data_IF_551334983149
#
_entry.id   IF_551334983149
#
_cell.length_a   1.000
_cell.length_b   1.000
_cell.length_c   1.000
_cell.angle_alpha   90.00
_cell.angle_beta   90.00
_cell.angle_gamma   90.00
#
_symmetry.space_group_name_H-M   'P 1'
#
loop_
_entity.id
_entity.type
_entity.pdbx_description
1 polymer ?
#
# COMPACT_ATOMS: atom_id res chain seq x y z
N UNK A 1 37.75 -1.48 -23.51
CA UNK A 1 38.33 -1.57 -22.29
C UNK A 1 37.85 -0.17 -21.32
N UNK A 2 36.77 -0.25 -20.85
CA UNK A 2 36.38 0.66 -19.82
C UNK A 2 36.34 0.38 -18.40
N UNK A 3 37.13 1.46 -17.93
CA UNK A 3 37.88 1.52 -16.19
C UNK A 3 36.18 1.82 -16.09
N UNK A 4 35.61 0.58 -15.10
CA UNK A 4 34.64 1.16 -14.40
C UNK A 4 35.42 2.40 -12.69
N UNK A 5 34.53 3.44 -12.64
CA UNK A 5 35.17 4.58 -11.49
C UNK A 5 34.72 4.04 -10.00
N UNK A 6 34.81 3.17 -9.21
CA UNK A 6 34.58 3.26 -7.95
C UNK A 6 34.00 4.57 -6.99
N UNK A 7 33.09 5.55 -7.25
CA UNK A 7 32.53 6.46 -6.29
C UNK A 7 32.15 5.77 -4.53
N UNK A 8 33.47 6.16 -3.91
CA UNK A 8 32.90 5.63 -2.39
C UNK A 8 32.57 7.18 -1.69
N UNK A 9 31.25 6.79 -1.55
CA UNK A 9 30.42 7.90 -0.37
C UNK A 9 30.71 7.75 0.76
N UNK A 10 31.29 8.57 1.85
CA UNK A 10 31.33 8.50 3.29
C UNK A 10 30.49 9.23 3.75
N UNK A 11 29.50 9.03 4.67
CA UNK A 11 28.74 10.13 5.44
C UNK A 11 29.28 10.73 6.56
N UNK A 12 30.09 11.81 6.67
CA UNK A 12 30.07 12.30 8.06
C UNK A 12 29.59 13.71 8.50
N UNK A 13 28.63 13.50 9.55
CA UNK A 13 28.11 14.42 10.07
C UNK A 13 27.36 15.52 9.49
N UNK A 14 26.00 15.79 9.34
CA UNK A 14 25.27 17.63 8.92
C UNK A 14 26.29 18.08 7.75
N UNK A 15 24.83 17.81 6.75
CA UNK A 15 24.81 18.44 5.33
C UNK A 15 26.02 18.96 4.07
N UNK A 16 26.78 18.46 4.19
CA UNK A 16 27.82 18.42 3.35
C UNK A 16 28.28 17.10 2.66
N UNK A 17 27.68 16.69 1.54
CA UNK A 17 27.96 15.50 0.57
C UNK A 17 29.33 16.16 -0.07
N UNK A 18 30.39 15.65 0.63
CA UNK A 18 31.74 15.64 -0.28
C UNK A 18 32.26 14.41 -1.28
N UNK A 19 31.87 14.97 -2.62
CA UNK A 19 32.51 14.02 -3.63
C UNK A 19 34.24 14.44 -3.48
N UNK A 20 34.71 13.48 -2.85
CA UNK A 20 36.10 13.46 -3.14
C UNK A 20 36.62 12.98 -5.19
N UNK A 21 36.73 13.75 -5.77
CA UNK A 21 37.41 13.31 -7.22
C UNK A 21 38.84 13.76 -6.79
N UNK A 22 39.86 12.57 -7.87
CA UNK A 22 41.04 12.94 -7.74
C UNK A 22 41.77 14.27 -7.94
N UNK A 23 42.37 15.26 -6.97
CA UNK A 23 43.46 15.86 -7.49
C UNK A 23 42.79 17.16 -8.95
N UNK A 24 42.12 17.65 -9.35
CA UNK A 24 42.05 19.13 -9.65
C UNK A 24 41.77 19.91 -8.32
N UNK A 25 42.69 21.52 -8.92
CA UNK A 25 42.35 22.49 -7.89
C UNK A 25 40.98 22.50 -7.78
N UNK A 26 40.32 22.57 -6.68
CA UNK A 26 39.03 23.07 -6.11
C UNK A 26 38.32 24.74 -6.61
N UNK A 27 37.74 24.72 -7.74
CA UNK A 27 37.85 26.55 -7.89
C UNK A 27 36.70 26.74 -7.90
N UNK A 28 35.86 25.58 -7.16
CA UNK A 28 34.17 26.04 -6.96
C UNK A 28 33.82 24.67 -5.92
N UNK A 29 33.16 25.73 -5.47
CA UNK A 29 32.31 24.51 -3.99
C UNK A 29 30.86 24.39 -4.70
N UNK A 30 30.17 22.95 -4.27
CA UNK A 30 28.78 22.75 -4.63
C UNK A 30 27.93 23.51 -3.37
N UNK A 31 27.21 24.46 -4.22
CA UNK A 31 26.29 25.28 -3.20
C UNK A 31 24.67 25.11 -3.37
N UNK A 32 23.97 24.49 -3.21
CA UNK A 32 22.86 23.49 -3.58
C UNK A 32 21.65 23.13 -2.41
N UNK A 33 20.63 23.62 -2.30
CA UNK A 33 19.54 23.33 -1.16
C UNK A 33 19.43 22.11 -1.80
N UNK A 34 19.39 21.29 -0.32
CA UNK A 34 18.93 19.74 -0.32
C UNK A 34 18.17 19.60 0.79
N UNK A 35 16.48 18.72 0.78
CA UNK A 35 16.28 18.45 1.69
C UNK A 35 16.13 16.66 1.93
N UNK A 36 16.08 16.61 2.92
CA UNK A 36 16.15 14.99 3.34
C UNK A 36 14.90 14.39 2.70
N UNK A 37 14.68 13.30 2.03
CA UNK A 37 13.50 12.57 1.95
C UNK A 37 12.54 12.28 3.25
N UNK A 38 13.30 12.20 4.05
CA UNK A 38 13.01 11.85 5.58
C UNK A 38 12.39 13.14 5.70
N UNK A 39 12.69 14.55 5.68
CA UNK A 39 11.99 15.74 6.17
C UNK A 39 11.03 16.16 5.45
N UNK A 40 11.17 15.88 4.24
CA UNK A 40 9.80 15.87 3.78
C UNK A 40 8.74 15.28 3.41
N UNK A 41 9.08 13.81 3.92
CA UNK A 41 7.97 12.49 4.34
C UNK A 41 7.13 13.18 5.69
N UNK A 42 7.80 13.98 6.43
CA UNK A 42 7.82 14.19 7.87
C UNK A 42 6.72 15.43 7.53
N UNK A 43 6.90 16.35 6.69
CA UNK A 43 6.06 17.46 6.57
C UNK A 43 4.57 17.11 5.61
N UNK A 44 4.90 15.87 4.87
CA UNK A 44 3.36 14.75 4.49
C UNK A 44 2.49 14.59 5.25
N UNK A 45 3.15 13.98 6.46
CA UNK A 45 2.54 13.00 7.27
C UNK A 45 1.86 14.41 8.31
N UNK A 46 2.02 15.56 9.11
CA UNK A 46 1.48 16.51 9.38
C UNK A 46 0.38 16.98 8.82
N UNK A 47 0.31 16.86 7.90
CA UNK A 47 -0.82 16.93 6.86
C UNK A 47 -1.98 15.70 6.46
N UNK A 48 -1.58 14.80 7.33
CA UNK A 48 -2.24 13.35 6.74
C UNK A 48 -2.45 12.73 8.45
N UNK A 49 -3.46 13.24 9.20
CA UNK A 49 -3.68 12.22 10.12
C UNK A 49 -3.53 10.64 10.55
N UNK A 50 -2.90 10.20 11.57
CA UNK A 50 -2.47 8.25 11.64
C UNK A 50 -4.17 7.15 11.64
N UNK A 51 -3.77 6.43 11.54
CA UNK A 51 -4.89 5.56 11.29
C UNK A 51 -5.81 5.30 10.21
N UNK A 52 -7.10 4.95 10.26
CA UNK A 52 -7.72 4.62 9.50
C UNK A 52 -7.76 5.66 7.95
N UNK A 53 -7.55 6.25 8.26
CA UNK A 53 -7.07 7.32 6.74
C UNK A 53 -6.31 7.07 6.46
N UNK A 54 -4.97 6.34 6.58
CA UNK A 54 -4.49 5.51 6.24
C UNK A 54 -4.69 4.85 4.97
N UNK A 55 -5.59 4.05 5.94
CA UNK A 55 -6.42 2.90 4.57
C UNK A 55 -7.60 3.30 3.94
N UNK A 56 -7.80 4.77 3.72
CA UNK A 56 -9.06 5.52 2.76
C UNK A 56 -8.07 5.61 1.59
N UNK A 57 -6.70 6.35 1.74
CA UNK A 57 -6.01 6.55 1.05
C UNK A 57 -5.40 5.76 -0.10
N UNK A 58 -5.02 4.34 0.70
CA UNK A 58 -4.89 3.55 -0.18
C UNK A 58 -6.30 2.67 -1.39
N UNK A 59 -7.54 3.00 -0.51
CA UNK A 59 -8.33 2.40 -1.11
C UNK A 59 -9.31 3.82 -2.23
N UNK A 60 -8.78 5.12 -2.24
CA UNK A 60 -8.83 6.25 -3.14
C UNK A 60 -7.76 5.81 -3.89
N UNK A 61 -7.07 5.56 -3.64
CA UNK A 61 -5.90 5.21 -4.76
C UNK A 61 -6.06 4.16 -5.72
N UNK A 62 -6.75 2.93 -5.18
CA UNK A 62 -7.17 1.68 -5.79
C UNK A 62 -8.35 2.08 -7.02
N UNK A 63 -9.35 2.69 -6.52
CA UNK A 63 -10.54 3.51 -6.92
C UNK A 63 -9.60 4.24 -8.53
N UNK A 64 -8.68 5.01 -7.96
CA UNK A 64 -7.85 6.33 -8.91
C UNK A 64 -7.02 5.49 -10.07
N UNK A 65 -6.99 4.17 -9.86
CA UNK A 65 -5.87 2.92 -10.60
C UNK A 65 -7.13 2.04 -11.43
N UNK A 66 -8.18 2.41 -11.22
CA UNK A 66 -9.77 1.26 -11.95
C UNK A 66 -9.87 0.42 -11.10
N UNK A 67 -9.19 0.08 -9.97
CA UNK A 67 -9.28 -1.27 -9.81
C UNK A 67 -10.65 -2.16 -9.16
N UNK A 68 -11.32 -2.82 -9.41
CA UNK A 68 -12.17 -3.32 -9.23
C UNK A 68 -12.22 -4.13 -7.92
N UNK A 69 -10.96 -4.41 -7.65
CA UNK A 69 -11.49 -5.30 -6.03
C UNK A 69 -10.05 -4.31 -5.21
N UNK A 70 -10.43 -4.25 -3.69
CA UNK A 70 -9.43 -3.71 -2.84
C UNK A 70 -9.61 -4.93 -1.33
N UNK A 71 -8.30 -4.98 -1.45
CA UNK A 71 -8.41 -5.83 0.15
C UNK A 71 -7.24 -5.31 0.98
N UNK A 72 -7.89 -5.62 2.49
CA UNK A 72 -6.59 -5.49 3.05
C UNK A 72 -6.53 -6.65 4.27
N UNK A 73 -5.29 -6.79 4.67
CA UNK A 73 -5.28 -8.28 5.70
C UNK A 73 -4.58 -7.40 6.44
N UNK A 74 -4.78 -7.71 8.15
CA UNK A 74 -3.51 -7.58 8.71
C UNK A 74 -2.88 -9.48 9.40
N UNK A 75 -1.70 -9.49 8.69
CA UNK A 75 -0.94 -10.63 8.17
C UNK A 75 0.19 -11.48 9.93
N UNK A 76 -0.43 -11.70 10.76
CA UNK A 76 0.55 -11.80 12.52
C UNK A 76 1.45 -13.17 12.13
N UNK A 77 1.88 -13.88 10.36
CA UNK A 77 3.39 -14.36 10.33
C UNK A 77 3.95 -13.70 10.74
N UNK A 78 4.85 -14.30 11.44
CA UNK A 78 6.40 -13.46 11.63
C UNK A 78 7.22 -15.42 12.16
N UNK A 79 7.36 -15.90 11.49
CA UNK A 79 7.96 -17.11 11.42
C UNK A 79 8.69 -17.16 10.06
N UNK A 80 9.46 -16.13 9.24
CA UNK A 80 9.93 -16.17 8.22
C UNK A 80 11.71 -15.95 8.64
N UNK A 81 12.26 -17.24 7.36
CA UNK A 81 13.44 -17.06 7.14
C UNK A 81 14.36 -15.94 7.03
N UNK A 82 14.98 -15.19 7.51
CA UNK A 82 15.92 -13.92 7.41
C UNK A 82 16.76 -14.36 6.37
N UNK A 83 17.46 -15.48 6.53
CA UNK A 83 18.56 -15.62 5.50
C UNK A 83 18.76 -15.45 3.98
N UNK A 84 19.41 -15.12 2.86
CA UNK A 84 18.79 -14.93 1.95
C UNK A 84 18.15 -13.77 1.29
N UNK A 85 18.20 -12.87 2.38
CA UNK A 85 17.56 -11.21 2.14
C UNK A 85 18.40 -10.20 1.11
N UNK A 86 17.94 -9.37 0.95
CA UNK A 86 18.57 -8.33 -0.12
C UNK A 86 19.68 -7.70 0.79
N UNK A 87 19.47 -7.60 1.68
CA UNK A 87 20.30 -6.78 2.68
C UNK A 87 20.17 -7.88 4.01
N UNK A 88 20.73 -7.82 5.14
CA UNK A 88 20.61 -8.60 6.56
C UNK A 88 19.94 -7.24 7.67
N UNK A 89 19.68 -5.72 6.91
CA UNK A 89 19.55 -4.86 7.73
C UNK A 89 17.27 -4.77 7.84
N UNK A 90 17.02 -5.78 6.41
CA UNK A 90 15.89 -5.74 6.40
C UNK A 90 15.34 -7.16 7.46
N UNK A 91 16.02 -8.03 8.03
CA UNK A 91 15.70 -8.75 8.89
C UNK A 91 14.46 -8.28 9.74
N UNK A 92 14.47 -7.03 10.56
CA UNK A 92 13.80 -6.34 11.29
C UNK A 92 12.15 -6.14 10.78
N UNK A 93 12.17 -5.90 9.59
CA UNK A 93 10.88 -5.89 8.97
C UNK A 93 10.07 -7.26 8.91
N UNK A 94 10.59 -8.43 8.79
CA UNK A 94 10.20 -9.81 8.31
C UNK A 94 9.61 -10.06 9.27
N UNK A 95 10.24 -10.29 10.56
CA UNK A 95 9.41 -11.09 11.41
C UNK A 95 8.77 -10.23 12.67
N UNK A 96 8.10 -9.26 12.01
CA UNK A 96 6.75 -8.52 12.76
C UNK A 96 5.97 -8.53 11.78
N UNK A 97 4.73 -8.57 12.36
CA UNK A 97 3.13 -8.40 11.96
C UNK A 97 3.20 -7.18 10.96
N UNK A 98 2.64 -7.47 10.07
CA UNK A 98 2.11 -6.47 8.57
C UNK A 98 0.92 -6.42 8.32
N UNK A 99 0.53 -4.80 7.57
CA UNK A 99 -0.36 -4.99 6.62
C UNK A 99 -0.28 -5.23 5.42
N UNK A 100 -0.80 -6.32 4.83
CA UNK A 100 -0.72 -6.96 3.59
C UNK A 100 -1.39 -6.05 2.81
N UNK A 101 -2.00 -4.80 1.80
CA UNK A 101 -3.03 -4.55 0.68
C UNK A 101 -2.83 -4.88 -0.09
N UNK A 102 -3.84 -4.94 -1.13
CA UNK A 102 -3.83 -5.54 -2.31
C UNK A 102 -5.40 -4.53 -3.19
N UNK A 103 -5.14 -4.60 -4.26
CA UNK A 103 -6.03 -3.62 -5.34
C UNK A 103 -5.60 -4.22 -7.07
N UNK A 104 -6.91 -4.63 -7.75
CA UNK A 104 -6.63 -5.51 -8.49
C UNK A 104 -6.03 -4.80 -10.14
N UNK A 105 -5.58 -3.38 -9.95
CA UNK A 105 -4.86 -2.88 -10.78
C UNK A 105 -3.32 -3.21 -10.90
N UNK A 106 -2.59 -2.86 -11.68
CA UNK A 106 -1.26 -2.72 -11.78
C UNK A 106 -0.57 -1.79 -12.45
N UNK A 107 0.60 -1.57 -11.61
CA UNK A 107 1.39 -0.09 -11.66
C UNK A 107 1.98 -0.25 -13.43
N UNK A 108 1.68 0.86 -14.16
CA UNK A 108 2.25 1.44 -15.24
C UNK A 108 3.72 1.85 -15.11
N UNK A 109 4.46 1.48 -16.44
CA UNK A 109 5.57 2.77 -16.08
C UNK A 109 5.63 3.94 -15.23
N UNK A 110 4.65 4.64 -16.44
CA UNK A 110 4.02 6.08 -15.81
C UNK A 110 3.86 6.16 -14.13
N UNK A 111 3.07 5.36 -13.78
CA UNK A 111 3.08 5.13 -11.99
C UNK A 111 4.36 4.67 -11.55
N UNK A 112 5.03 4.23 -11.81
CA UNK A 112 6.33 3.83 -11.49
C UNK A 112 7.48 5.18 -10.95
N UNK A 113 7.34 6.11 -12.48
CA UNK A 113 7.80 7.27 -12.71
C UNK A 113 6.89 8.37 -11.39
N UNK A 114 6.06 8.56 -11.51
CA UNK A 114 5.13 9.28 -10.30
C UNK A 114 5.87 8.90 -9.36
N UNK A 115 5.75 7.36 -8.68
CA UNK A 115 6.49 7.39 -6.97
C UNK A 115 7.41 8.11 -7.00
N UNK A 116 8.41 7.88 -8.03
CA UNK A 116 9.90 8.32 -8.17
C UNK A 116 9.73 9.81 -7.68
N UNK A 117 9.21 10.43 -8.41
CA UNK A 117 8.80 11.75 -9.14
C UNK A 117 8.18 12.74 -7.47
N UNK A 118 8.34 12.15 -6.66
CA UNK A 118 7.58 12.85 -5.48
C UNK A 118 8.69 13.62 -4.90
N UNK A 119 9.53 14.16 -5.41
CA UNK A 119 10.29 14.83 -4.88
C UNK A 119 10.34 16.66 -5.53
N UNK A 120 9.91 16.24 -7.15
CA UNK A 120 10.34 17.33 -8.02
C UNK A 120 8.65 18.01 -8.52
N UNK A 121 8.36 18.60 -7.10
CA UNK A 121 7.44 19.80 -7.50
C UNK A 121 7.47 21.70 -8.50
N UNK A 122 8.97 20.88 -8.79
CA UNK A 122 9.08 22.23 -9.65
C UNK A 122 8.49 22.33 -11.09
N UNK A 123 8.28 21.64 -11.68
CA UNK A 123 7.39 21.31 -13.17
C UNK A 123 5.64 20.88 -12.69
N UNK A 124 5.03 22.00 -12.93
CA UNK A 124 3.98 22.49 -13.68
C UNK A 124 3.05 21.32 -13.48
N UNK A 125 1.60 21.52 -12.95
CA UNK A 125 -0.22 21.64 -13.21
C UNK A 125 -0.12 20.90 -14.69
N UNK A 126 -0.61 19.63 -14.89
CA UNK A 126 -1.47 18.87 -15.94
C UNK A 126 -2.64 18.85 -14.78
N UNK A 127 -3.36 19.84 -14.78
CA UNK A 127 -4.83 19.63 -14.15
C UNK A 127 -5.44 17.71 -14.29
N UNK A 128 -5.14 17.29 -15.05
CA UNK A 128 -5.88 15.78 -15.63
C UNK A 128 -5.11 14.68 -15.01
N UNK A 129 -3.57 15.06 -14.46
CA UNK A 129 -2.81 13.88 -14.02
C UNK A 129 -2.58 14.02 -12.81
N UNK A 130 -3.29 12.98 -11.67
CA UNK A 130 -2.27 11.95 -11.15
C UNK A 130 -1.42 12.71 -9.65
N UNK A 131 -1.81 14.37 -9.49
CA UNK A 131 -1.32 15.27 -8.34
C UNK A 131 -1.71 14.41 -6.87
N UNK A 132 -2.20 13.34 -7.15
CA UNK A 132 -2.40 12.44 -5.31
C UNK A 132 -2.05 11.14 -5.39
N UNK A 133 -1.55 9.92 -6.17
CA UNK A 133 -0.83 9.33 -5.87
C UNK A 133 0.67 9.13 -4.81
N UNK A 134 0.95 10.37 -5.05
CA UNK A 134 2.13 10.79 -4.03
C UNK A 134 2.29 11.13 -3.00
N UNK A 135 0.92 12.13 -2.45
CA UNK A 135 0.52 11.96 -1.38
C UNK A 135 0.73 11.08 -0.41
N UNK A 136 -0.58 10.27 -0.95
CA UNK A 136 -1.31 9.31 -0.12
C UNK A 136 -0.64 8.42 0.06
N UNK A 137 0.17 7.64 -0.88
CA UNK A 137 1.25 6.72 -0.39
C UNK A 137 2.05 7.13 0.23
N UNK A 138 2.60 8.09 0.98
CA UNK A 138 3.27 8.70 1.81
C UNK A 138 2.67 8.48 3.14
N UNK A 139 1.44 8.69 3.32
CA UNK A 139 0.63 8.25 4.86
C UNK A 139 1.30 6.75 5.18
N UNK A 140 1.49 5.72 4.43
CA UNK A 140 2.07 4.46 5.19
C UNK A 140 3.22 4.72 6.55
N UNK A 141 3.74 5.30 5.88
CA UNK A 141 5.07 5.78 6.69
C UNK A 141 4.46 6.04 8.35
N UNK A 142 2.60 6.59 8.48
CA UNK A 142 2.80 6.42 9.62
C UNK A 142 2.79 4.87 10.19
N UNK A 143 3.05 3.83 9.74
CA UNK A 143 2.66 2.59 10.02
C UNK A 143 3.77 2.01 10.09
N UNK A 144 5.08 1.90 9.02
CA UNK A 144 6.14 1.27 8.83
C UNK A 144 7.51 2.61 8.42
N UNK A 145 8.62 2.10 8.48
CA UNK A 145 9.53 2.75 7.94
C UNK A 145 9.80 2.21 6.66
N UNK A 146 9.57 1.00 6.45
CA UNK A 146 10.13 0.07 5.19
C UNK A 146 8.81 -0.08 4.61
N UNK A 147 8.17 0.67 3.38
CA UNK A 147 7.24 0.14 2.21
C UNK A 147 7.76 -1.04 1.40
N UNK A 148 6.73 -2.04 1.20
CA UNK A 148 7.75 -2.81 -0.05
C UNK A 148 6.13 -2.95 -1.04
N UNK A 149 6.04 -3.66 -2.06
CA UNK A 149 5.17 -3.81 -2.81
C UNK A 149 5.47 -4.97 -4.39
N UNK A 150 4.69 -5.76 -4.98
CA UNK A 150 4.69 -6.48 -6.14
C UNK A 150 3.73 -5.77 -6.56
N UNK A 151 4.11 -5.79 -7.93
CA UNK A 151 2.75 -5.25 -9.18
C UNK A 151 3.50 -5.31 -10.25
N UNK A 152 2.23 -6.85 -10.63
CA UNK A 152 2.61 -7.48 -11.87
C UNK A 152 4.31 -8.18 -11.54
N UNK A 153 5.37 -7.63 -12.44
CA UNK A 153 6.45 -8.93 -12.59
C UNK A 153 7.65 -8.03 -11.32
N UNK A 154 6.76 -7.02 -10.69
CA UNK A 154 8.13 -5.61 -10.44
C UNK A 154 7.86 -6.08 -8.46
N UNK A 155 8.93 -6.17 -7.78
CA UNK A 155 8.96 -5.51 -6.99
C UNK A 155 9.23 -4.59 -6.68
N UNK A 156 8.96 -3.50 -5.88
CA UNK A 156 9.88 -2.59 -5.29
C UNK A 156 10.05 -2.21 -3.82
N UNK A 157 10.47 -1.54 -2.82
CA UNK A 157 11.11 -1.03 -2.03
C UNK A 157 11.29 0.08 -1.83
N UNK A 158 10.73 0.62 -0.46
CA UNK A 158 11.13 2.42 -0.34
C UNK A 158 11.86 2.12 0.89
N UNK A 159 12.91 2.28 1.25
CA UNK A 159 13.74 2.85 2.59
C UNK A 159 13.95 4.53 2.25
N UNK A 160 13.43 5.28 3.02
CA UNK A 160 13.64 6.65 3.34
C UNK A 160 14.86 6.94 4.15
N UNK A 161 15.24 6.29 4.97
CA UNK A 161 16.43 6.08 5.85
C UNK A 161 17.68 5.95 5.18
N UNK A 162 17.13 4.99 3.57
CA UNK A 162 18.52 4.36 3.52
C UNK A 162 19.73 3.66 3.81
N UNK A 163 18.74 2.68 5.13
CA UNK A 163 19.76 1.74 5.96
C UNK A 163 19.31 0.55 5.56
N UNK A 164 18.33 0.02 5.45
CA UNK A 164 18.10 -1.36 5.27
C UNK A 164 17.93 -1.72 3.88
N UNK A 165 18.57 -1.03 2.28
CA UNK A 165 18.35 -2.02 1.47
C UNK A 165 20.01 -1.24 0.65
N UNK A 166 20.59 -2.60 0.04
CA UNK A 166 21.86 -2.50 -0.24
C UNK A 166 22.68 -1.64 -1.25
N UNK A 167 23.85 -1.25 -0.48
CA UNK A 167 24.06 -0.20 -1.07
C UNK A 167 23.56 1.39 -0.39
N UNK A 168 23.06 1.32 0.29
CA UNK A 168 22.32 2.46 1.25
C UNK A 168 21.48 3.66 0.41
N UNK A 169 20.79 2.74 -0.50
CA UNK A 169 19.40 3.26 -1.79
C UNK A 169 18.68 3.24 -0.59
N UNK A 170 17.63 4.66 -0.90
CA UNK A 170 15.93 5.19 -0.86
C UNK A 170 15.11 4.27 -0.92
N UNK A 171 15.42 3.60 -2.37
CA UNK A 171 14.61 2.81 -2.61
C UNK A 171 14.98 1.96 -4.00
N UNK A 172 14.53 0.88 -4.56
CA UNK A 172 14.90 0.08 -5.42
C UNK A 172 13.93 -0.73 -6.31
N UNK A 173 14.06 -1.29 -7.26
CA UNK A 173 13.02 -2.11 -8.22
C UNK A 173 13.35 -3.08 -9.08
N UNK A 174 12.87 -4.40 -8.85
CA UNK A 174 13.36 -5.83 -9.48
C UNK A 174 12.60 -6.67 -9.91
N UNK A 175 12.68 -7.62 -10.71
CA UNK A 175 11.63 -8.45 -10.84
C UNK A 175 11.51 -9.14 -10.08
N UNK A 176 10.69 -9.60 -9.35
CA UNK A 176 10.25 -10.53 -7.94
C UNK A 176 10.50 -12.21 -8.40
N UNK A 177 10.06 -11.95 -9.75
CA UNK A 177 10.69 -14.12 -9.91
C UNK A 177 12.02 -14.01 -10.37
N UNK A 178 12.71 -12.77 -10.06
CA UNK A 178 14.72 -13.10 -10.49
C UNK A 178 15.02 -13.25 -8.93
N UNK A 179 14.77 -12.90 -8.17
CA UNK A 179 14.72 -12.44 -6.69
C UNK A 179 14.46 -14.43 -6.41
N UNK A 180 12.85 -14.65 -6.60
CA UNK A 180 12.51 -16.03 -6.24
C UNK A 180 13.58 -17.01 -6.62
N UNK A 181 13.90 -16.94 -7.73
CA UNK A 181 14.60 -17.87 -8.37
C UNK A 181 16.33 -17.73 -8.08
N UNK A 182 16.70 -16.84 -7.25
CA UNK A 182 17.71 -16.66 -6.49
C UNK A 182 18.59 -16.94 -5.67
N UNK A 183 19.05 -18.20 -4.74
CA UNK A 183 18.94 -18.69 -3.54
C UNK A 183 19.87 -17.70 -2.63
N UNK A 184 20.39 -16.51 -2.90
CA UNK A 184 20.99 -15.77 -2.38
C UNK A 184 19.97 -14.46 -1.68
N UNK A 185 18.26 -14.20 -2.42
CA UNK A 185 17.77 -13.30 -2.28
C UNK A 185 16.60 -13.83 -2.34
N UNK A 186 16.15 -14.94 -2.27
CA UNK A 186 14.74 -15.73 -2.49
C UNK A 186 13.68 -15.80 -1.48
N UNK A 187 14.84 -15.39 -0.03
CA UNK A 187 13.55 -15.25 0.95
C UNK A 187 13.07 -13.64 0.91
N UNK A 188 13.51 -12.68 -0.22
CA UNK A 188 12.73 -11.60 0.18
C UNK A 188 11.96 -11.51 -0.26
N UNK A 189 10.94 -12.00 -0.99
CA UNK A 189 9.48 -12.29 -1.86
C UNK A 189 8.68 -13.10 -0.89
N UNK A 190 9.12 -14.28 0.30
CA UNK A 190 8.33 -14.64 0.45
C UNK A 190 7.27 -13.92 1.52
N UNK A 191 7.57 -13.02 2.24
CA UNK A 191 6.07 -12.75 3.00
C UNK A 191 5.04 -11.88 2.11
N UNK A 192 5.35 -11.86 0.64
CA UNK A 192 3.71 -11.58 -0.35
C UNK A 192 3.01 -12.97 -0.32
N UNK A 193 3.77 -14.31 -0.23
CA UNK A 193 3.21 -15.49 -0.43
C UNK A 193 2.06 -15.37 0.28
N UNK A 194 1.03 -16.15 -0.01
CA UNK A 194 -0.64 -16.53 1.17
C UNK A 194 -1.36 -15.18 0.94
N UNK A 195 -0.59 -14.15 0.28
CA UNK A 195 -1.70 -12.89 0.20
C UNK A 195 -2.96 -13.24 -0.69
N UNK A 196 -2.98 -14.62 -1.87
CA UNK A 196 -4.32 -14.95 -2.14
C UNK A 196 -5.03 -15.66 -1.51
N UNK A 197 -4.49 -15.92 -0.36
CA UNK A 197 -5.49 -16.58 0.59
C UNK A 197 -6.77 -15.83 0.94
N UNK A 198 -5.47 -14.81 1.45
CA UNK A 198 -6.42 -13.50 2.34
C UNK A 198 -7.46 -12.55 1.49
N UNK A 199 -7.42 -12.42 0.27
CA UNK A 199 -8.42 -11.71 -0.61
C UNK A 199 -8.95 -12.42 -1.38
N UNK A 200 -8.99 -13.65 -1.60
CA UNK A 200 -9.58 -14.75 -2.50
C UNK A 200 -10.17 -15.87 -1.89
N UNK A 201 -10.66 -15.95 -0.33
CA UNK A 201 -10.89 -16.80 0.19
C UNK A 201 -12.10 -18.05 -0.39
N UNK A 202 -12.75 -17.03 -1.30
CA UNK A 202 -14.48 -17.56 -1.54
C UNK A 202 -14.40 -18.41 -3.22
N UNK A 203 -12.98 -18.44 -3.43
CA UNK A 203 -12.51 -19.35 -5.25
C UNK A 203 -12.74 -21.07 -4.17
N UNK A 204 -13.98 -21.54 -4.60
CA UNK A 204 -14.01 -22.79 -4.48
C UNK A 204 -12.83 -24.18 -4.81
N UNK A 205 -11.97 -24.28 -3.72
CA UNK A 205 -11.09 -25.64 -3.90
C UNK A 205 -11.07 -26.57 -4.08
N UNK A 206 -11.99 -26.85 -4.85
CA UNK A 206 -12.55 -28.28 -5.46
C UNK A 206 -11.83 -28.18 -7.11
N UNK A 207 -10.75 -27.32 -7.98
CA UNK A 207 -10.47 -27.47 -8.59
C UNK A 207 -8.99 -27.47 -9.05
N UNK A 208 -8.32 -27.34 -7.71
CA UNK A 208 -6.50 -27.13 -8.49
C UNK A 208 -5.80 -27.86 -7.02
N UNK A 209 -4.91 -28.97 -7.72
CA UNK A 209 -4.16 -29.84 -6.27
C UNK A 209 -2.32 -29.20 -6.66
N UNK A 210 -2.42 -27.77 -6.61
CA UNK A 210 -1.30 -26.97 -6.35
C UNK A 210 -1.69 -25.71 -6.42
N UNK A 211 -1.47 -25.53 -4.56
CA UNK A 211 -1.55 -23.81 -3.92
C UNK A 211 -0.09 -22.97 -4.55
N UNK A 212 0.87 -22.95 -5.42
CA UNK A 212 1.53 -22.66 -5.52
C UNK A 212 0.97 -21.60 -6.83
N UNK A 213 0.19 -22.64 -7.66
CA UNK A 213 -0.60 -21.58 -9.07
C UNK A 213 -1.29 -20.08 -8.67
N UNK A 214 -2.26 -20.41 -7.29
CA UNK A 214 -3.03 -19.40 -7.30
C UNK A 214 -2.12 -18.47 -6.43
N UNK A 215 -1.23 -18.50 -5.58
CA UNK A 215 -0.55 -17.19 -4.93
C UNK A 215 0.16 -16.47 -6.62
N UNK A 216 0.83 -17.78 -7.52
CA UNK A 216 1.19 -16.37 -8.42
C UNK A 216 0.04 -15.60 -9.18
N UNK A 217 -0.69 -15.90 -9.28
CA UNK A 217 -2.40 -15.08 -9.58
C UNK A 217 -2.29 -14.06 -9.49
N UNK A 218 -2.19 -13.87 -8.17
CA UNK A 218 -2.46 -12.53 -7.64
C UNK A 218 -1.60 -11.92 -7.04
N UNK A 219 -0.20 -12.12 -7.46
CA UNK A 219 0.61 -11.05 -7.32
C UNK A 219 1.09 -10.52 -9.16
N UNK A 220 0.76 -11.12 -10.13
CA UNK A 220 1.07 -11.41 -11.33
C UNK A 220 -0.21 -10.23 -11.75
N UNK A 221 -1.60 -10.60 -11.33
CA UNK A 221 -2.14 -9.98 -11.75
C UNK A 221 -2.97 -8.28 -10.85
N UNK A 222 -2.58 -8.02 -9.84
CA UNK A 222 -2.50 -6.90 -9.07
C UNK A 222 -1.81 -6.64 -8.78
N UNK A 223 -1.67 -5.06 -7.72
CA UNK A 223 -0.41 -4.95 -6.55
C UNK A 223 -1.03 -5.52 -5.03
N UNK A 224 0.02 -5.84 -4.64
CA UNK A 224 0.08 -6.40 -3.33
C UNK A 224 1.19 -5.13 -2.34
N UNK A 225 0.82 -4.09 -1.41
CA UNK A 225 1.64 -3.61 -0.76
C UNK A 225 1.94 -4.46 0.98
N UNK A 226 3.05 -4.21 1.12
CA UNK A 226 3.23 -4.97 2.41
C UNK A 226 4.23 -3.84 3.47
N UNK A 227 3.11 -3.42 4.83
CA UNK A 227 3.81 -2.70 5.33
C UNK A 227 4.03 -3.30 6.80
N UNK A 228 4.85 -3.57 7.08
CA UNK A 228 5.49 -4.05 8.49
C UNK A 228 5.45 -2.75 9.45
N UNK A 229 4.72 -3.47 10.83
CA UNK A 229 4.42 -2.04 11.51
C UNK A 229 5.59 -2.18 11.90
N UNK A 230 5.90 -0.59 12.47
CA UNK A 230 6.56 -0.22 13.20
C UNK A 230 6.70 -0.38 14.55
N UNK A 231 7.69 -0.92 15.25
CA UNK A 231 7.96 -1.61 16.41
C UNK A 231 9.19 -0.27 17.44
N UNK A 232 8.46 -0.50 18.61
CA UNK A 232 9.11 0.52 19.37
C UNK A 232 10.13 0.83 19.30
N UNK A 233 10.98 -0.40 19.22
CA UNK A 233 12.44 -0.48 18.39
C UNK A 233 12.84 0.94 17.84
N UNK A 234 12.26 0.56 17.09
CA UNK A 234 12.36 1.07 15.37
C UNK A 234 11.92 2.49 15.67
N UNK A 235 10.83 2.84 16.45
CA UNK A 235 10.33 4.40 16.47
C UNK A 235 11.41 5.13 17.35
N UNK A 236 12.15 4.27 18.25
CA UNK A 236 13.18 5.44 18.77
C UNK A 236 14.05 5.66 17.49
N UNK A 237 14.50 5.06 16.92
CA UNK A 237 15.25 5.58 15.68
C UNK A 237 15.12 5.73 14.74
N UNK A 238 13.51 5.82 14.16
CA UNK A 238 13.43 6.61 12.48
C UNK A 238 13.07 8.31 12.59
N UNK A 239 13.40 8.56 11.82
CA UNK A 239 13.11 9.90 11.41
C UNK A 239 12.03 10.21 10.42
N UNK A 240 11.15 9.09 10.73
CA UNK A 240 10.11 9.58 10.11
C UNK A 240 8.96 9.70 11.03
N UNK A 241 8.66 8.96 12.20
CA UNK A 241 7.62 8.59 12.94
C UNK A 241 8.28 8.19 14.62
N UNK A 242 8.33 8.77 15.79
CA UNK A 242 8.44 8.15 17.01
C UNK A 242 7.64 7.48 17.39
N UNK A 243 6.40 7.33 17.09
CA UNK A 243 5.16 6.47 17.09
C UNK A 243 5.50 5.01 17.17
N UNK A 244 5.20 3.88 17.48
CA UNK A 244 5.15 2.28 16.78
C UNK A 244 3.20 2.35 17.06
N UNK A 245 3.39 1.27 16.33
CA UNK A 245 1.84 0.53 15.93
C UNK A 245 2.04 -0.93 16.21
N UNK A 246 1.20 -0.93 17.40
CA UNK A 246 0.83 -2.26 18.28
C UNK A 246 -0.25 -3.33 17.08
N UNK A 247 0.16 -4.76 17.20
CA UNK A 247 -1.27 -5.31 16.63
C UNK A 247 -2.80 -4.95 17.03
N UNK A 248 -2.66 -4.81 17.70
CA UNK A 248 -4.34 -4.30 18.84
C UNK A 248 -4.67 -2.93 18.16
N UNK A 249 -3.84 -2.33 17.50
CA UNK A 249 -3.86 -0.67 17.38
C UNK A 249 -4.44 -0.83 15.80
N UNK A 250 -3.40 -1.85 14.80
CA UNK A 250 -3.60 -2.30 13.61
C UNK A 250 -5.21 -2.97 13.60
N UNK A 251 -5.41 -4.24 14.57
CA UNK A 251 -7.10 -4.44 14.53
C UNK A 251 -8.09 -3.38 14.73
N UNK A 252 -8.26 -2.76 15.43
CA UNK A 252 -8.95 -1.72 15.82
C UNK A 252 -8.63 -0.83 14.54
N UNK A 253 -7.92 -0.48 13.93
CA UNK A 253 -7.98 0.12 12.94
C UNK A 253 -8.43 -0.22 11.51
N UNK A 254 -8.41 -1.74 11.38
CA UNK A 254 -9.25 -2.32 10.24
C UNK A 254 -10.87 -2.75 10.51
N UNK A 255 -11.31 -2.64 11.94
CA UNK A 255 -12.60 -2.91 11.96
C UNK A 255 -13.40 -1.56 12.08
N UNK A 256 -12.65 -0.56 12.64
CA UNK A 256 -13.78 0.75 12.26
C UNK A 256 -13.07 1.35 10.70
N UNK A 257 -12.22 0.22 9.97
CA UNK A 257 -12.62 0.81 8.14
C UNK A 257 -13.40 0.23 8.28
N UNK A 258 -13.48 -1.67 8.27
CA UNK A 258 -14.89 -2.21 8.08
C UNK A 258 -16.50 -2.04 8.37
N UNK A 259 -16.53 -0.94 9.06
CA UNK A 259 -17.84 -0.34 9.82
C UNK A 259 -18.03 0.39 8.64
N UNK A 260 -17.31 1.35 7.98
CA UNK A 260 -17.74 2.00 7.14
C UNK A 260 -17.14 2.00 5.33
N UNK A 261 -17.20 1.10 5.33
CA UNK A 261 -16.53 -0.24 3.55
C UNK A 261 -17.71 -0.05 2.89
N UNK A 262 -19.29 -0.68 3.51
CA UNK A 262 -20.14 -0.48 2.59
C UNK A 262 -20.32 0.45 2.41
N UNK A 263 -20.44 2.17 3.18
CA UNK A 263 -20.90 3.42 2.81
C UNK A 263 -19.94 3.46 1.70
N UNK A 264 -18.39 3.47 1.79
CA UNK A 264 -17.31 4.06 0.98
C UNK A 264 -17.76 2.96 -0.50
N UNK A 265 -18.03 2.14 -0.79
CA UNK A 265 -18.36 1.95 -1.74
C UNK A 265 -19.16 2.18 -2.94
N UNK A 266 -20.45 3.42 -2.31
CA UNK A 266 -21.38 3.79 -2.85
C UNK A 266 -20.69 5.10 -3.34
N UNK A 267 -19.34 5.64 -2.84
CA UNK A 267 -18.54 6.89 -3.59
C UNK A 267 -17.69 6.57 -4.29
N UNK A 268 -17.39 5.31 -4.83
CA UNK A 268 -16.20 5.02 -5.53
C UNK A 268 -16.54 4.77 -6.86
N UNK A 269 -16.00 4.84 -7.75
CA UNK A 269 -16.24 4.73 -9.27
C UNK A 269 -15.86 3.36 -9.59
N UNK A 270 -14.91 3.20 -9.44
CA UNK A 270 -14.20 1.38 -10.01
C UNK A 270 -13.98 0.11 -9.02
N UNK A 271 -13.95 0.42 -7.84
CA UNK A 271 -13.93 -0.64 -6.86
C UNK A 271 -15.62 -0.88 -6.50
N UNK A 272 -15.44 -2.39 -6.54
CA UNK A 272 -17.04 -2.90 -6.46
C UNK A 272 -17.03 -4.02 -5.09
N UNK A 273 -15.63 -4.12 -5.18
CA UNK A 273 -15.31 -5.35 -4.00
C UNK A 273 -14.97 -4.92 -2.93
N UNK A 274 -14.50 -5.09 -1.98
CA UNK A 274 -13.70 -4.70 -0.37
C UNK A 274 -13.88 -6.24 -0.09
N UNK A 275 -12.79 -6.42 0.85
CA UNK A 275 -12.31 -7.53 1.55
C UNK A 275 -11.67 -6.98 2.30
N UNK A 276 -11.75 -8.25 3.67
CA UNK A 276 -10.69 -7.18 5.32
C UNK A 276 -10.85 -8.85 6.06
N UNK A 277 -9.68 -9.05 5.76
CA UNK A 277 -9.11 -10.29 6.87
C UNK A 277 -7.90 -10.17 7.70
N UNK A 278 -7.85 -11.19 8.54
CA UNK A 278 -6.39 -11.71 9.36
C UNK A 278 -6.15 -12.80 9.14
N UNK A 279 -4.80 -12.80 8.81
CA UNK A 279 -3.65 -14.23 8.27
C UNK A 279 -3.14 -14.32 9.96
N UNK A 280 -3.47 -15.55 10.16
CA UNK A 280 -2.90 -15.93 12.10
C UNK A 280 -1.55 -16.32 11.39
N UNK A 281 -0.89 -16.37 12.48
CA UNK A 281 0.57 -17.23 12.11
C UNK A 281 0.22 -18.47 11.51
N UNK A 282 -0.17 -19.34 11.49
CA UNK A 282 -0.35 -20.67 10.96
C UNK A 282 -0.76 -20.24 9.64
N UNK A 283 -1.28 -18.56 8.68
CA UNK A 283 -1.08 -18.86 7.26
C UNK A 283 -2.82 -19.35 7.67
N UNK A 284 -3.46 -19.36 8.44
CA UNK A 284 -4.85 -19.55 7.98
C UNK A 284 -5.67 -18.21 7.81
N UNK A 285 -6.47 -17.73 7.01
CA UNK A 285 -7.42 -16.78 7.07
C UNK A 285 -8.77 -16.49 7.74
N UNK A 286 -8.96 -15.46 8.52
CA UNK A 286 -10.24 -15.09 9.27
C UNK A 286 -10.92 -14.16 8.53
N UNK A 287 -12.06 -14.16 8.09
CA UNK A 287 -12.73 -13.13 6.83
C UNK A 287 -13.34 -12.16 8.03
N UNK A 288 -12.95 -11.18 8.02
CA UNK A 288 -13.44 -9.75 9.01
C UNK A 288 -14.89 -9.19 8.47
N UNK A 289 -14.45 -9.04 6.69
CA UNK A 289 -15.54 -8.21 6.46
C UNK A 289 -15.50 -8.34 4.65
N UNK A 290 -16.30 -9.33 4.11
CA UNK A 290 -16.62 -9.04 2.56
C UNK A 290 -17.94 -8.22 2.25
N UNK A 291 -17.76 -7.21 0.90
CA UNK A 291 -18.50 -6.11 1.43
C UNK A 291 -18.51 -6.02 -0.51
N UNK A 292 -19.72 -6.21 -1.25
CA UNK A 292 -19.77 -5.78 -2.69
C UNK A 292 -20.82 -5.09 -3.02
N UNK A 293 -20.70 -3.94 -4.09
CA UNK A 293 -21.47 -2.90 -4.27
C UNK A 293 -22.92 -4.00 -4.56
N UNK A 294 -23.05 -4.76 -5.21
CA UNK A 294 -25.09 -5.25 -5.27
C UNK A 294 -24.97 -5.76 -3.67
N UNK A 295 -24.93 -5.94 -2.80
CA UNK A 295 -25.10 -5.85 -1.31
C UNK A 295 -25.59 -4.49 -0.72
N UNK A 296 -24.72 -3.53 -1.17
CA UNK A 296 -24.78 -2.59 -0.83
C UNK A 296 -25.71 -1.80 -1.55
N UNK A 297 -26.30 -1.97 -2.30
CA UNK A 297 -27.66 -1.18 -3.27
C UNK A 297 -28.72 -2.07 -2.66
N UNK A 298 -28.78 -3.39 -2.77
CA UNK A 298 -29.52 -3.96 -1.91
C UNK A 298 -30.18 -3.64 -0.31
N UNK A 299 -29.13 -3.57 0.18
CA UNK A 299 -29.25 -2.65 1.59
C UNK A 299 -29.89 -1.38 1.93
N UNK A 300 -29.43 -0.62 0.88
CA UNK A 300 -29.80 0.52 0.64
C UNK A 300 -31.61 0.80 0.05
N UNK A 301 -31.91 -0.25 -1.05
CA UNK A 301 -33.20 -0.40 -1.55
C UNK A 301 -34.12 -0.86 -0.16
N UNK A 302 -33.81 -1.52 0.64
CA UNK A 302 -34.60 -2.31 2.10
C UNK A 302 -34.23 -1.18 3.00
N UNK A 303 -33.63 -0.29 3.16
CA UNK A 303 -33.14 0.79 4.38
C UNK A 303 -34.64 1.27 3.99
N UNK A 304 -34.28 2.00 2.30
CA UNK A 304 -35.73 3.21 1.83
C UNK A 304 -36.82 2.65 2.01
N UNK A 305 -37.47 1.84 1.22
CA UNK A 305 -38.38 0.84 1.58
C UNK A 305 -39.16 0.75 3.10
N UNK A 306 -38.15 0.48 4.12
CA UNK A 306 -38.30 0.46 5.58
C UNK A 306 -39.09 2.09 5.96
N UNK A 307 -37.78 2.65 5.65
CA UNK A 307 -38.18 4.38 5.79
C UNK A 307 -39.94 4.92 4.89
N UNK A 308 -40.22 3.95 3.64
CA UNK A 308 -41.19 4.54 3.47
C UNK A 308 -42.24 4.18 3.75
N UNK A 309 -42.44 3.08 4.29
CA UNK A 309 -43.91 2.07 4.84
C UNK A 309 -43.66 2.77 6.39
N UNK A 310 -43.18 3.34 7.22
CA UNK A 310 -42.77 3.95 8.52
C UNK A 310 -43.52 5.22 8.48
N UNK A 311 -43.49 5.93 7.34
CA UNK A 311 -43.66 7.55 7.01
C UNK A 311 -45.02 7.79 6.44
N UNK A 312 -46.07 7.31 6.61
CA UNK A 312 -47.40 7.50 5.96
C UNK A 312 -47.44 8.94 5.10
N UNK A 313 -47.15 9.56 5.20
CA UNK A 313 -47.13 11.27 4.56
C UNK A 313 -45.92 11.58 3.62
N UNK A 314 -45.54 11.09 3.21
CA UNK A 314 -44.38 12.21 2.28
C UNK A 314 -44.07 11.35 1.17
N UNK A 315 -44.28 9.96 0.65
CA UNK A 315 -44.78 9.60 -0.56
C UNK A 315 -45.46 8.81 -1.10
N UNK A 316 -46.34 9.41 -2.27
CA UNK A 316 -47.27 9.08 -2.74
C UNK A 316 -47.15 7.84 -3.91
N UNK A 317 -45.76 7.59 -4.02
CA UNK A 317 -45.28 6.81 -4.87
C UNK A 317 -43.49 6.08 -4.56
N UNK A 318 -43.58 5.19 -3.89
CA UNK A 318 -42.21 4.76 -3.32
C UNK A 318 -41.80 4.19 -4.69
N UNK A 319 -41.57 4.35 -5.75
CA UNK A 319 -40.89 3.70 -6.64
C UNK A 319 -39.95 5.38 -7.24
N UNK A 320 -40.87 6.41 -7.07
CA UNK A 320 -40.31 7.65 -7.52
C UNK A 320 -39.20 7.78 -6.14
N UNK A 321 -39.37 7.73 -5.01
CA UNK A 321 -38.86 7.74 -4.12
C UNK A 321 -37.46 7.26 -4.30
N UNK A 322 -37.36 5.75 -4.27
CA UNK A 322 -36.05 5.14 -4.72
C UNK A 322 -35.33 5.52 -5.67
N UNK A 323 -35.86 6.04 -6.88
CA UNK A 323 -35.29 6.01 -7.91
C UNK A 323 -34.38 7.49 -7.75
N UNK A 324 -35.55 8.67 -6.88
CA UNK A 324 -34.66 9.52 -6.52
C UNK A 324 -33.60 9.59 -5.73
N UNK A 325 -33.86 9.10 -4.92
CA UNK A 325 -32.66 8.74 -3.89
C UNK A 325 -31.50 7.75 -4.65
N UNK A 326 -31.53 6.64 -5.38
CA UNK A 326 -30.73 6.41 -6.38
C UNK A 326 -29.89 7.12 -6.84
N UNK A 327 -30.70 7.76 -7.50
CA UNK A 327 -30.20 8.94 -8.69
C UNK A 327 -29.06 9.95 -7.77
N UNK A 328 -29.39 10.50 -6.95
CA UNK A 328 -28.85 11.26 -6.31
C UNK A 328 -27.26 10.92 -5.58
N UNK A 329 -27.41 9.45 -5.57
CA UNK A 329 -25.97 9.09 -5.62
C UNK A 329 -25.25 8.24 -6.74
N UNK A 330 -26.03 8.47 -8.29
CA UNK A 330 -25.29 8.26 -9.32
C UNK A 330 -25.45 6.65 -9.19
N UNK A 331 -26.14 5.96 -8.69
CA UNK A 331 -26.47 4.65 -8.41
C UNK A 331 -27.39 4.28 -9.52
N UNK A 332 -26.73 3.92 -10.48
CA UNK A 332 -27.61 3.00 -12.06
C UNK A 332 -28.26 1.91 -11.55
N UNK A 333 -29.41 2.39 -11.54
CA UNK A 333 -30.78 1.10 -11.75
C UNK A 333 -30.75 0.12 -13.08
N UNK A 334 -29.56 -0.62 -13.00
CA UNK A 334 -29.57 -1.78 -14.25
C UNK A 334 -30.68 -3.00 -14.00
N UNK A 335 -31.86 -2.32 -13.61
CA UNK A 335 -33.33 -3.46 -13.87
C UNK A 335 -33.98 -3.72 -14.85
#
# INVERSE_FOLDING_TARGET
MYQQQNNKYTNKDNNNIIMETKKSNKVFEIFQQTELLTTRINNILNDYPPGVTVLREFLQNADDAKASHFGICLDYRNDYSTANLLSSELDQYYNVPSLLIYNSAKFTEKDFQSLISIGNSGKKKDKDSIGRYGLGFNASFHLTDLVSFISGDDLVMFDPHGKSLPNNVLGLRSKWKDLENNNQFNNTVIPFYGASKAFFCNQDDNNTGNNDNINNNVLENGTVFRLPLRTVEQGKSSLLSNESTTVEEAYEMLKNFAENALEALLFLKHVKNISISILDQNGNVETLQETNLTDCKNLMKNKVEQKISNDDDIYKNPRCAISDFLKTYDIEDNT
#
